data_IF_472375324240
#
_entry.id   IF_472375324240
#
_cell.length_a   1.000
_cell.length_b   1.000
_cell.length_c   1.000
_cell.angle_alpha   90.00
_cell.angle_beta   90.00
_cell.angle_gamma   90.00
#
_symmetry.space_group_name_H-M   'P 1'
#
loop_
_entity.id
_entity.type
_entity.pdbx_description
1 polymer ?
#
# COMPACT_ATOMS: atom_id res chain seq x y z
N UNK A 1 -16.82 -6.29 -9.82
CA UNK A 1 -16.75 -7.57 -10.14
C UNK A 1 -17.50 -8.75 -8.98
N UNK A 2 -18.74 -9.72 -9.97
CA UNK A 2 -19.23 -10.31 -9.04
C UNK A 2 -19.15 -11.39 -9.03
N UNK A 3 -19.03 -12.28 -7.51
CA UNK A 3 -18.17 -13.11 -7.84
C UNK A 3 -19.48 -14.21 -6.82
N UNK A 4 -19.47 -15.64 -7.06
CA UNK A 4 -20.57 -16.31 -6.73
C UNK A 4 -20.88 -16.73 -5.58
N UNK A 5 -21.57 -17.30 -4.93
CA UNK A 5 -21.77 -17.74 -3.40
C UNK A 5 -20.96 -19.38 -3.69
N UNK A 6 -20.59 -19.61 -2.23
CA UNK A 6 -19.58 -20.76 -2.26
C UNK A 6 -18.13 -21.27 -2.77
N UNK A 7 -17.80 -19.90 -3.07
CA UNK A 7 -16.50 -19.49 -3.46
C UNK A 7 -15.54 -18.65 -2.89
N UNK A 8 -14.35 -18.92 -3.57
CA UNK A 8 -12.58 -18.88 -3.07
C UNK A 8 -12.05 -17.55 -4.44
N UNK A 9 -12.22 -16.57 -4.25
CA UNK A 9 -11.55 -15.39 -5.12
C UNK A 9 -10.25 -14.51 -5.02
N UNK A 10 -9.38 -14.72 -5.43
CA UNK A 10 -7.97 -14.19 -5.15
C UNK A 10 -7.89 -12.81 -6.19
N UNK A 11 -7.70 -11.46 -6.13
CA UNK A 11 -7.52 -10.83 -6.63
C UNK A 11 -5.82 -9.85 -6.58
N UNK A 12 -5.02 -9.62 -7.21
CA UNK A 12 -3.82 -8.91 -7.04
C UNK A 12 -3.73 -7.45 -7.30
N UNK A 13 -3.95 -6.31 -6.79
CA UNK A 13 -4.04 -5.13 -7.37
C UNK A 13 -2.79 -4.36 -7.05
N UNK A 14 -2.09 -4.38 -8.50
CA UNK A 14 -0.71 -2.66 -8.28
C UNK A 14 -0.85 -1.42 -8.49
N UNK A 15 -0.67 -0.90 -7.30
CA UNK A 15 -0.72 1.00 -7.18
C UNK A 15 0.38 1.16 -8.58
N UNK A 16 1.37 0.49 -8.78
CA UNK A 16 2.10 0.68 -9.69
C UNK A 16 3.73 1.30 -8.86
N UNK A 17 3.29 2.05 -8.13
CA UNK A 17 4.64 2.22 -7.12
C UNK A 17 4.11 1.90 -5.63
N UNK A 18 4.98 2.74 -4.68
CA UNK A 18 5.10 2.13 -3.37
C UNK A 18 3.96 3.71 -3.06
N UNK A 19 2.87 3.38 -2.31
CA UNK A 19 1.75 4.29 -1.93
C UNK A 19 1.34 4.04 -0.14
N UNK A 20 0.99 4.93 -0.20
CA UNK A 20 0.78 5.17 1.66
C UNK A 20 -0.99 5.47 1.68
N UNK A 21 -1.51 5.09 2.33
CA UNK A 21 -3.17 5.26 1.86
C UNK A 21 -4.37 4.89 2.70
N UNK A 22 -5.25 5.33 2.79
CA UNK A 22 -6.75 4.69 3.61
C UNK A 22 -7.29 4.21 2.46
N UNK A 23 -7.42 2.69 2.64
CA UNK A 23 -7.89 1.77 1.70
C UNK A 23 -9.91 1.58 1.97
N UNK A 24 -10.48 1.83 0.71
CA UNK A 24 -11.78 1.89 0.70
C UNK A 24 -12.35 0.38 -0.30
N UNK A 25 -13.18 -0.03 0.78
CA UNK A 25 -13.28 -1.33 -0.09
C UNK A 25 -15.10 -1.44 -0.23
N UNK A 26 -15.54 -1.46 -1.42
CA UNK A 26 -17.07 -0.98 -1.31
C UNK A 26 -17.94 -1.91 -2.21
N UNK A 27 -18.73 -2.48 -1.24
CA UNK A 27 -19.86 -3.92 -1.47
C UNK A 27 -20.66 -3.86 -1.85
N UNK A 28 -21.60 -4.56 -2.02
CA UNK A 28 -23.36 -5.45 -2.07
C UNK A 28 -23.37 -7.05 -1.63
N UNK A 29 -24.17 -7.27 -1.10
CA UNK A 29 -24.66 -8.54 -0.59
C UNK A 29 -23.41 -8.82 -0.33
N UNK A 30 -23.40 -10.79 -0.04
CA UNK A 30 -22.26 -11.20 0.47
C UNK A 30 -22.03 -11.32 1.57
N UNK A 31 -22.98 -11.62 2.42
CA UNK A 31 -23.73 -12.03 3.57
C UNK A 31 -22.40 -13.26 4.23
N UNK A 32 -21.71 -12.44 5.47
CA UNK A 32 -20.91 -13.99 6.29
C UNK A 32 -19.46 -13.76 5.11
N UNK A 33 -19.34 -12.94 4.32
CA UNK A 33 -17.91 -13.46 3.19
C UNK A 33 -17.05 -12.75 3.63
N UNK A 34 -16.00 -13.75 3.90
CA UNK A 34 -14.74 -13.37 4.88
C UNK A 34 -13.77 -12.79 3.61
N UNK A 35 -12.99 -11.36 3.64
CA UNK A 35 -12.56 -10.42 3.23
C UNK A 35 -11.03 -10.08 3.82
N UNK A 36 -9.89 -10.66 2.99
CA UNK A 36 -8.54 -10.60 4.28
C UNK A 36 -7.91 -9.54 2.66
N UNK A 37 -7.63 -9.00 2.99
CA UNK A 37 -6.49 -7.41 2.56
C UNK A 37 -5.33 -7.67 2.94
N UNK A 38 -4.09 -8.29 2.15
CA UNK A 38 -3.17 -8.14 2.49
C UNK A 38 -2.42 -7.09 1.51
N UNK A 39 -1.18 -6.47 2.49
CA UNK A 39 -0.46 -4.90 1.76
C UNK A 39 0.62 -5.56 2.12
N UNK A 40 1.59 -5.18 0.58
CA UNK A 40 2.92 -5.64 -0.09
C UNK A 40 3.62 -4.94 -0.58
N UNK A 41 4.82 -4.48 -0.38
CA UNK A 41 5.47 -3.69 -1.22
C UNK A 41 6.54 -4.59 -2.39
N UNK A 42 6.56 -5.77 -2.40
CA UNK A 42 7.17 -6.39 -3.03
C UNK A 42 6.33 -8.09 -3.20
N UNK A 43 6.66 -8.97 -3.85
CA UNK A 43 6.51 -10.26 -4.60
C UNK A 43 7.92 -10.73 -3.20
N UNK A 44 7.19 -11.66 -2.36
CA UNK A 44 8.73 -12.32 -2.06
C UNK A 44 8.51 -13.64 -2.45
N UNK A 45 9.86 -14.55 -2.18
CA UNK A 45 9.71 -16.32 -2.56
C UNK A 45 9.29 -17.31 -0.97
N UNK A 46 9.51 -18.50 -1.64
CA UNK A 46 8.92 -19.38 -0.50
C UNK A 46 10.20 -19.86 0.45
N UNK A 47 11.72 -19.50 -0.60
CA UNK A 47 12.77 -19.86 0.05
C UNK A 47 12.77 -18.44 1.11
N UNK A 48 13.79 -19.01 2.46
CA UNK A 48 13.66 -18.09 3.33
C UNK A 48 15.51 -17.97 3.93
N UNK A 49 15.63 -16.23 4.20
CA UNK A 49 17.04 -16.68 4.40
C UNK A 49 17.11 -15.61 5.89
N UNK A 50 18.52 -16.00 6.17
CA UNK A 50 18.95 -15.10 7.63
C UNK A 50 18.75 -16.18 9.00
N UNK A 51 19.13 -15.60 9.96
CA UNK A 51 18.78 -16.43 11.46
C UNK A 51 17.30 -15.89 11.91
N UNK A 52 16.28 -14.96 11.60
CA UNK A 52 15.16 -14.59 11.36
C UNK A 52 13.96 -15.40 10.80
N UNK A 53 14.64 -16.22 9.74
CA UNK A 53 13.89 -16.88 8.33
C UNK A 53 12.91 -15.35 8.01
N UNK A 54 13.58 -14.29 6.87
CA UNK A 54 12.77 -13.47 6.37
C UNK A 54 12.78 -14.04 5.10
N UNK A 55 11.51 -14.06 4.42
CA UNK A 55 11.46 -14.54 3.30
C UNK A 55 12.08 -13.84 2.15
N UNK A 56 12.44 -14.77 0.94
CA UNK A 56 13.70 -13.96 0.25
C UNK A 56 12.87 -13.15 -0.64
N UNK A 57 13.53 -11.89 -0.82
CA UNK A 57 13.42 -10.89 -2.13
C UNK A 57 14.26 -11.31 -3.24
N UNK A 58 13.66 -11.96 -4.40
CA UNK A 58 14.24 -11.88 -5.75
C UNK A 58 14.18 -10.71 -6.54
N UNK A 59 13.51 -10.92 -7.66
CA UNK A 59 12.51 -9.84 -8.43
C UNK A 59 11.32 -9.28 -7.78
N UNK A 60 11.09 -8.18 -7.04
CA UNK A 60 10.56 -7.26 -6.51
C UNK A 60 8.99 -7.52 -7.08
N UNK A 61 9.30 -7.41 -8.11
CA UNK A 61 7.89 -7.68 -9.33
C UNK A 61 7.27 -9.17 -9.78
N UNK A 62 8.09 -10.05 -9.20
CA UNK A 62 7.62 -11.49 -9.86
C UNK A 62 6.31 -12.06 -9.59
N UNK A 63 5.32 -11.62 -10.12
CA UNK A 63 4.04 -12.05 -9.72
C UNK A 63 3.99 -13.59 -10.08
N UNK A 64 4.45 -14.14 -11.09
CA UNK A 64 4.66 -15.43 -11.56
C UNK A 64 5.06 -16.56 -10.58
N UNK A 65 6.51 -16.01 -9.68
CA UNK A 65 7.12 -17.28 -9.32
C UNK A 65 6.89 -16.91 -7.69
N UNK A 66 6.60 -15.76 -7.03
CA UNK A 66 6.24 -15.35 -5.65
C UNK A 66 4.91 -15.27 -5.71
N UNK A 67 5.11 -14.54 -3.86
CA UNK A 67 3.66 -14.45 -3.93
C UNK A 67 3.36 -13.56 -2.47
N UNK A 68 2.68 -12.73 -2.41
CA UNK A 68 2.38 -11.37 -1.75
C UNK A 68 2.43 -11.94 -0.23
N UNK A 69 3.31 -11.62 0.79
CA UNK A 69 3.00 -11.47 2.34
C UNK A 69 3.08 -10.37 2.84
N UNK A 70 2.19 -9.93 3.93
CA UNK A 70 2.64 -8.55 4.63
C UNK A 70 1.32 -8.10 5.80
N UNK A 71 1.35 -7.14 5.80
CA UNK A 71 0.18 -6.86 6.83
C UNK A 71 -1.43 -7.24 6.39
N UNK A 72 -2.03 -7.26 7.37
CA UNK A 72 -3.30 -7.94 7.08
C UNK A 72 -4.52 -7.51 7.59
N UNK A 73 -5.39 -6.94 6.75
CA UNK A 73 -6.83 -6.61 7.13
C UNK A 73 -7.93 -7.44 7.18
N UNK A 74 -8.86 -7.66 8.20
CA UNK A 74 -9.73 -8.80 8.17
C UNK A 74 -10.95 -8.36 8.19
N UNK A 75 -12.01 -8.09 7.05
CA UNK A 75 -13.38 -7.94 6.99
C UNK A 75 -14.24 -8.48 6.79
N UNK A 76 -15.32 -8.78 7.65
CA UNK A 76 -16.53 -10.01 7.23
C UNK A 76 -17.76 -8.95 6.98
N UNK A 77 -18.15 -9.54 6.06
CA UNK A 77 -19.48 -8.66 5.06
C UNK A 77 -20.80 -8.64 5.81
N UNK A 78 -21.00 -7.93 6.11
CA UNK A 78 -22.66 -8.14 7.06
C UNK A 78 -23.63 -8.39 5.70
N UNK A 79 -23.04 -8.50 4.60
CA UNK A 79 -24.48 -8.11 3.82
C UNK A 79 -25.84 -7.31 3.35
N UNK A 80 -25.31 -6.35 3.92
CA UNK A 80 -26.39 -5.40 4.32
C UNK A 80 -26.25 -4.50 2.72
N UNK A 81 -25.03 -4.31 2.21
CA UNK A 81 -24.94 -3.52 0.69
C UNK A 81 -26.02 -4.10 0.17
N UNK A 82 -26.29 -2.96 -0.62
CA UNK A 82 -27.09 -3.02 -1.86
C UNK A 82 -26.13 -1.91 -3.10
N UNK A 83 -26.64 -1.89 -4.74
CA UNK A 83 -26.21 -1.57 -5.46
C UNK A 83 -26.62 0.24 -5.70
N UNK A 84 -27.33 0.72 -4.39
CA UNK A 84 -27.55 1.81 -4.08
C UNK A 84 -27.39 2.42 -3.11
N UNK A 85 -26.88 1.43 -2.27
CA UNK A 85 -26.23 1.89 -1.00
C UNK A 85 -25.59 1.08 -0.54
N UNK A 86 -23.87 1.00 -0.93
CA UNK A 86 -23.26 -0.30 -0.42
C UNK A 86 -22.69 -0.25 1.34
N UNK A 87 -22.46 -1.25 1.27
CA UNK A 87 -21.53 -1.74 2.29
C UNK A 87 -19.97 -1.27 1.79
N UNK A 88 -19.52 -0.31 3.00
CA UNK A 88 -17.99 0.02 2.87
C UNK A 88 -16.97 -0.01 4.35
N UNK A 89 -16.07 -0.55 3.58
CA UNK A 89 -15.17 -0.65 4.63
C UNK A 89 -13.90 0.09 4.71
N UNK A 90 -13.30 0.83 5.52
CA UNK A 90 -12.59 2.03 5.88
C UNK A 90 -12.25 1.02 7.23
N UNK A 91 -10.44 1.29 7.02
CA UNK A 91 -9.34 1.11 8.42
C UNK A 91 -9.30 2.34 9.22
N UNK A 92 -9.26 2.56 10.13
CA UNK A 92 -8.74 3.65 11.20
C UNK A 92 -7.34 4.71 10.82
N UNK A 93 -6.41 3.31 10.00
CA UNK A 93 -4.96 3.47 9.72
C UNK A 93 -4.81 3.65 8.67
N UNK A 94 -3.87 4.17 8.01
CA UNK A 94 -3.76 3.61 6.57
C UNK A 94 -2.30 2.95 6.54
N UNK A 95 -2.57 2.11 5.46
CA UNK A 95 -1.41 1.40 4.85
C UNK A 95 -0.39 1.44 3.58
N UNK A 96 0.95 0.68 3.91
CA UNK A 96 1.49 0.87 2.76
C UNK A 96 1.96 -0.17 1.83
N UNK A 97 1.78 -0.01 0.60
CA UNK A 97 2.14 -1.30 0.22
C UNK A 97 1.82 -0.30 -1.51
N UNK A 98 2.72 -1.46 -2.40
CA UNK A 98 2.92 -1.40 -3.81
C UNK A 98 1.62 -2.43 -4.45
N UNK A 99 1.68 -3.55 -3.32
CA UNK A 99 0.38 -4.43 -3.75
C UNK A 99 -0.43 -4.74 -2.85
N UNK A 100 -1.80 -4.75 -3.52
CA UNK A 100 -2.88 -5.16 -2.43
C UNK A 100 -3.45 -6.44 -3.12
N UNK A 101 -3.66 -7.28 -2.55
CA UNK A 101 -4.30 -8.49 -2.19
C UNK A 101 -5.54 -8.38 -1.85
N UNK A 102 -6.58 -8.70 -2.39
CA UNK A 102 -7.89 -8.97 -1.65
C UNK A 102 -7.96 -10.59 -1.83
N UNK A 103 -7.76 -11.27 -0.67
CA UNK A 103 -8.36 -12.76 -0.88
C UNK A 103 -10.05 -12.93 0.03
N UNK A 104 -10.98 -13.23 -0.79
CA UNK A 104 -12.57 -13.50 -0.89
C UNK A 104 -13.05 -15.04 -0.57
N UNK A 105 -13.75 -15.39 0.43
CA UNK A 105 -14.27 -16.02 0.60
C UNK A 105 -15.90 -16.23 0.66
N UNK A 106 -16.68 -15.98 -0.19
CA UNK A 106 -18.21 -16.09 0.00
C UNK A 106 -18.81 -16.65 0.89
N UNK A 107 -20.04 -17.03 1.32
CA UNK A 107 -21.16 -17.61 1.97
C UNK A 107 -21.68 -18.26 0.98
N UNK A 108 -23.28 -18.68 1.68
CA UNK A 108 -24.44 -19.06 0.84
C UNK A 108 -25.11 -17.82 -0.10
N UNK A 109 -24.07 -16.28 0.17
CA UNK A 109 -24.66 -15.40 -0.81
C UNK A 109 -23.94 -15.35 -1.44
N UNK A 110 -23.58 -14.52 -2.64
CA UNK A 110 -23.13 -13.78 -4.10
C UNK A 110 -22.16 -12.66 -3.39
N UNK A 111 -21.21 -12.63 -3.50
CA UNK A 111 -21.14 -10.70 -3.18
C UNK A 111 -20.55 -10.41 -4.65
N UNK A 112 -20.99 -8.60 -4.69
CA UNK A 112 -20.50 -7.64 -5.42
C UNK A 112 -19.43 -6.77 -5.10
N UNK A 113 -18.18 -6.89 -5.18
CA UNK A 113 -17.41 -5.88 -5.08
C UNK A 113 -17.35 -5.16 -6.46
N UNK A 114 -17.65 -3.78 -5.60
CA UNK A 114 -18.42 -2.47 -6.69
C UNK A 114 -17.08 -1.64 -6.81
N UNK A 115 -16.25 -1.47 -5.77
CA UNK A 115 -15.49 -0.78 -5.95
C UNK A 115 -13.92 -0.99 -5.08
N UNK A 116 -12.90 -0.75 -4.90
CA UNK A 116 -11.62 -1.33 -4.80
C UNK A 116 -10.91 0.20 -5.22
N UNK A 117 -10.52 1.26 -4.19
CA UNK A 117 -10.26 2.05 -4.43
C UNK A 117 -9.08 2.78 -2.78
N UNK A 118 -8.54 3.98 -2.97
CA UNK A 118 -7.49 4.28 -1.57
C UNK A 118 -7.63 5.92 -1.77
N UNK A 119 -7.28 6.48 -0.65
CA UNK A 119 -7.34 7.83 -0.21
C UNK A 119 -5.92 8.32 0.00
N UNK A 120 -4.69 8.72 -0.97
CA UNK A 120 -3.29 8.77 -0.49
C UNK A 120 -3.14 9.93 0.34
N UNK A 121 -2.28 9.23 1.47
CA UNK A 121 -1.64 10.31 2.37
C UNK A 121 -0.66 10.56 2.56
N UNK A 122 -0.08 11.60 3.64
CA UNK A 122 1.43 11.95 3.90
C UNK A 122 1.44 13.60 4.38
N UNK A 123 2.25 14.12 5.01
CA UNK A 123 2.31 15.44 4.84
C UNK A 123 2.36 16.29 3.84
N UNK A 124 1.92 17.37 3.62
CA UNK A 124 1.37 17.89 2.14
C UNK A 124 2.84 18.89 1.96
N UNK A 125 4.15 17.92 1.40
CA UNK A 125 5.37 18.26 1.38
C UNK A 125 5.32 19.18 -0.39
N UNK A 126 5.16 20.60 -0.30
CA UNK A 126 5.45 21.51 -1.28
C UNK A 126 7.11 21.01 -1.97
N UNK A 127 7.12 20.22 -2.98
CA UNK A 127 8.10 20.45 -3.89
C UNK A 127 8.37 21.46 -4.81
N UNK A 128 9.62 22.16 -4.26
CA UNK A 128 9.77 23.37 -5.39
C UNK A 128 11.19 23.29 -5.98
N UNK A 129 11.85 22.31 -5.58
CA UNK A 129 13.12 22.17 -5.98
C UNK A 129 13.54 21.30 -7.74
N UNK A 130 14.02 21.01 -8.17
CA UNK A 130 14.20 20.10 -9.13
C UNK A 130 15.79 20.15 -9.65
N UNK A 131 16.29 19.04 -9.34
CA UNK A 131 17.44 18.75 -10.08
C UNK A 131 17.61 18.04 -11.61
N UNK A 132 18.30 18.53 -12.23
CA UNK A 132 18.66 18.52 -13.58
C UNK A 132 20.34 18.10 -13.77
N UNK A 133 20.59 17.16 -14.36
CA UNK A 133 21.88 16.71 -14.49
C UNK A 133 22.16 16.23 -15.90
N UNK A 134 23.72 16.50 -16.31
CA UNK A 134 23.89 15.65 -17.64
C UNK A 134 24.06 14.42 -18.12
N UNK A 135 24.01 13.48 -16.67
CA UNK A 135 24.04 12.28 -16.80
C UNK A 135 22.24 12.12 -16.45
N UNK A 136 21.43 11.65 -17.21
CA UNK A 136 20.24 11.16 -17.43
C UNK A 136 19.80 10.31 -16.16
N UNK A 137 20.95 9.18 -16.21
CA UNK A 137 20.54 8.22 -14.73
C UNK A 137 20.07 8.94 -13.49
N UNK A 138 20.24 10.00 -12.89
CA UNK A 138 20.22 10.68 -12.15
C UNK A 138 19.24 10.84 -12.09
N UNK A 139 18.01 11.20 -12.73
CA UNK A 139 17.06 11.50 -12.89
C UNK A 139 15.70 10.29 -11.68
N UNK A 140 16.15 9.28 -11.80
CA UNK A 140 15.09 7.95 -11.94
C UNK A 140 15.77 8.31 -9.99
N UNK A 141 17.03 8.63 -9.72
CA UNK A 141 17.40 8.63 -8.16
C UNK A 141 17.18 9.50 -7.31
N UNK A 142 16.68 10.97 -8.26
CA UNK A 142 16.32 12.03 -8.02
C UNK A 142 14.66 11.47 -7.38
N UNK A 143 14.15 10.99 -8.41
CA UNK A 143 12.20 10.58 -8.47
C UNK A 143 12.10 9.96 -7.44
N UNK A 144 12.81 8.36 -7.25
CA UNK A 144 12.81 7.87 -6.04
C UNK A 144 13.21 8.20 -4.89
N UNK A 145 14.22 9.66 -4.28
CA UNK A 145 14.28 10.23 -3.33
C UNK A 145 13.50 11.03 -2.70
N UNK A 146 12.51 11.75 -3.74
CA UNK A 146 11.68 12.60 -3.18
C UNK A 146 10.66 11.99 -2.88
N UNK A 147 10.31 10.57 -4.00
CA UNK A 147 8.96 10.13 -3.47
C UNK A 147 9.09 9.19 -1.87
N UNK A 148 10.13 8.48 -2.13
CA UNK A 148 10.84 8.15 -0.44
C UNK A 148 10.62 8.97 0.45
N UNK A 149 11.24 10.26 0.19
CA UNK A 149 10.76 11.23 1.51
C UNK A 149 9.27 11.72 1.68
N UNK A 150 8.61 11.88 0.83
CA UNK A 150 7.10 11.95 1.11
C UNK A 150 6.06 10.67 1.33
N UNK A 151 7.10 9.79 1.42
CA UNK A 151 6.23 8.62 1.43
C UNK A 151 6.45 8.20 3.28
N UNK A 152 7.62 8.93 3.46
CA UNK A 152 8.16 8.53 5.18
C UNK A 152 7.65 10.00 5.58
N UNK A 153 7.05 10.69 5.30
CA UNK A 153 6.41 12.15 6.05
C UNK A 153 4.95 11.96 6.18
N UNK A 154 5.12 11.54 7.81
CA UNK A 154 2.85 11.64 8.08
C UNK A 154 3.37 12.87 9.07
N UNK A 155 2.81 12.48 9.95
CA UNK A 155 2.52 13.64 11.36
C UNK A 155 4.29 13.62 11.98
N UNK A 156 5.10 12.89 11.22
CA UNK A 156 6.56 12.59 11.77
C UNK A 156 7.55 12.23 10.81
N UNK A 157 8.81 12.84 10.78
CA UNK A 157 9.82 11.84 9.85
C UNK A 157 9.55 10.65 10.00
N UNK A 158 9.65 9.52 9.18
CA UNK A 158 9.42 7.90 9.93
C UNK A 158 11.29 7.20 9.07
N UNK A 159 11.29 6.10 9.81
CA UNK A 159 12.46 5.02 9.14
C UNK A 159 12.00 4.84 7.53
N UNK A 160 10.59 4.34 7.53
CA UNK A 160 9.85 3.40 6.54
C UNK A 160 8.19 3.68 7.34
N UNK A 161 7.25 3.81 6.09
CA UNK A 161 6.27 3.83 5.74
C UNK A 161 5.48 2.12 6.24
N UNK A 162 6.38 1.56 6.01
CA UNK A 162 5.54 0.06 5.78
C UNK A 162 5.87 -0.86 7.10
N UNK A 163 7.09 -0.77 7.69
CA UNK A 163 7.23 -1.76 9.09
C UNK A 163 7.04 -1.26 10.37
N UNK A 164 7.91 -0.22 10.81
CA UNK A 164 7.93 0.27 12.23
C UNK A 164 7.12 1.51 12.10
N UNK A 165 7.29 2.90 11.50
CA UNK A 165 6.44 3.95 11.38
C UNK A 165 7.02 4.68 12.53
N UNK A 166 8.48 4.40 12.92
CA UNK A 166 8.73 5.00 13.92
C UNK A 166 9.91 5.83 13.53
N UNK A 167 9.60 6.94 14.48
CA UNK A 167 10.72 8.43 14.33
C UNK A 167 11.95 8.09 14.80
N UNK A 168 13.02 7.90 13.99
CA UNK A 168 14.76 7.47 14.55
C UNK A 168 15.01 8.43 13.86
N UNK A 169 16.16 9.16 15.04
CA UNK A 169 16.55 10.55 15.32
C UNK A 169 17.82 10.84 14.40
N UNK A 170 18.07 9.47 13.72
CA UNK A 170 19.41 9.89 12.35
C UNK A 170 18.54 9.82 11.17
N UNK A 171 18.12 9.32 10.83
CA UNK A 171 16.87 8.85 9.77
C UNK A 171 16.47 10.35 9.60
N UNK A 172 15.50 10.89 10.80
CA UNK A 172 14.74 12.38 10.92
C UNK A 172 16.55 13.27 10.58
N UNK A 173 17.32 13.44 11.01
CA UNK A 173 18.12 14.49 10.81
C UNK A 173 18.78 14.00 9.00
N UNK A 174 18.56 13.14 8.55
CA UNK A 174 18.84 13.17 6.94
C UNK A 174 17.47 13.35 5.98
N UNK A 175 16.50 12.89 6.87
CA UNK A 175 15.41 13.46 6.11
C UNK A 175 15.28 14.93 5.72
N UNK A 176 15.27 15.62 6.85
CA UNK A 176 15.04 17.10 7.33
C UNK A 176 16.34 17.50 6.51
N UNK A 177 17.60 17.29 6.26
CA UNK A 177 18.22 18.01 5.85
C UNK A 177 18.10 17.77 4.29
N UNK A 178 17.07 17.15 3.67
CA UNK A 178 17.04 16.29 2.37
C UNK A 178 15.64 17.37 2.19
N UNK A 179 14.53 17.56 3.21
CA UNK A 179 13.14 18.36 2.70
C UNK A 179 14.35 20.15 2.73
N UNK A 180 14.95 20.43 3.44
CA UNK A 180 15.93 22.09 2.85
C UNK A 180 15.38 22.62 2.17
N UNK A 181 16.61 21.46 0.84
CA UNK A 181 16.15 22.47 -0.73
C UNK A 181 14.54 22.07 -0.91
N UNK A 182 14.01 21.50 -1.08
CA UNK A 182 12.07 21.62 -1.31
C UNK A 182 11.86 22.50 -0.66
N UNK A 183 12.00 23.59 0.31
CA UNK A 183 11.47 24.07 0.91
C UNK A 183 11.76 25.40 0.18
N UNK A 184 12.35 26.13 -0.50
CA UNK A 184 13.14 27.02 -0.84
C UNK A 184 12.90 27.46 -2.16
N UNK A 185 11.85 28.34 -2.90
CA UNK A 185 11.57 29.16 -3.06
C UNK A 185 10.22 29.66 -4.03
N UNK A 186 9.01 30.15 -3.65
CA UNK A 186 8.14 31.43 -3.99
C UNK A 186 8.32 32.66 -2.88
N UNK A 187 9.17 33.87 -3.13
CA UNK A 187 8.54 34.61 -2.75
C UNK A 187 9.02 35.51 -3.55
#
# INVERSE_FOLDING_TARGET
MWIPSDTEEIVEISAGEEMTGYISLVLSAGKSADITLTYAEAYVQEEHVGQDHVALKKDRLDQKNGHLEGYQDNYHAAGLGTQDDPEIYEPFWFRTFRFVQLHIKTGAEPLTLQRFDYQETGYPLEVSTSVKTSDESLSDIWEISERTLRRCMHETYEDCPYYEQLQYVMDSRTQILYTYPELFMSI
#
